data_IF_925672100993
#
_entry.id   IF_925672100993
#
_cell.length_a   1.000
_cell.length_b   1.000
_cell.length_c   1.000
_cell.angle_alpha   90.00
_cell.angle_beta   90.00
_cell.angle_gamma   90.00
#
_symmetry.space_group_name_H-M   'P 1'
#
loop_
_entity.id
_entity.type
_entity.pdbx_description
1 polymer ?
#
# COMPACT_ATOMS: atom_id res chain seq x y z
N UNK A 1 -9.42 24.62 -11.56
CA UNK A 1 -8.92 23.43 -10.69
C UNK A 1 -8.60 23.79 -9.57
N UNK A 2 -8.75 23.58 -8.37
CA UNK A 2 -8.42 23.57 -6.69
C UNK A 2 -6.73 23.54 -6.56
N UNK A 3 -6.26 23.43 -5.43
CA UNK A 3 -4.86 23.36 -5.12
C UNK A 3 -4.74 22.12 -5.16
N UNK A 4 -3.97 21.40 -5.21
CA UNK A 4 -3.62 19.81 -4.47
C UNK A 4 -3.46 19.79 -3.07
N UNK A 5 -3.81 19.15 -2.24
CA UNK A 5 -3.31 19.40 -0.60
C UNK A 5 -2.37 18.46 -0.49
N UNK A 6 -0.81 19.12 0.02
CA UNK A 6 -0.09 18.54 0.27
C UNK A 6 -0.01 17.93 1.80
N UNK A 7 -0.57 16.54 2.30
CA UNK A 7 -0.59 15.63 3.25
C UNK A 7 0.83 15.39 3.59
N UNK A 8 1.10 15.92 4.39
CA UNK A 8 2.52 15.39 5.31
C UNK A 8 2.33 14.51 5.97
N UNK A 9 3.20 13.38 5.25
CA UNK A 9 2.91 11.36 6.44
C UNK A 9 3.92 12.43 7.90
N UNK A 10 3.18 11.27 8.34
CA UNK A 10 3.65 11.18 10.13
C UNK A 10 4.59 10.30 10.15
N UNK A 11 4.49 9.21 9.56
CA UNK A 11 4.98 7.63 9.41
C UNK A 11 6.74 8.20 8.88
N UNK A 12 7.29 7.63 10.04
CA UNK A 12 8.56 7.91 10.20
C UNK A 12 9.11 6.32 9.57
N UNK A 13 8.64 5.15 9.61
CA UNK A 13 9.23 3.75 9.60
C UNK A 13 8.82 3.23 8.19
N UNK A 14 9.54 3.91 7.17
CA UNK A 14 8.89 3.45 5.81
C UNK A 14 9.74 2.20 5.10
N UNK A 15 10.59 1.92 5.98
CA UNK A 15 12.05 0.95 5.44
C UNK A 15 12.03 -0.05 6.24
N UNK A 16 10.88 -1.05 6.71
CA UNK A 16 11.25 -1.95 7.47
C UNK A 16 10.07 -1.67 8.93
N UNK A 17 11.00 -2.42 9.48
CA UNK A 17 10.44 -2.80 11.36
C UNK A 17 11.63 -1.77 12.12
N UNK A 18 10.87 -1.11 13.05
CA UNK A 18 12.07 -0.65 13.57
C UNK A 18 13.23 -1.27 14.51
N UNK A 19 14.57 -1.08 14.89
CA UNK A 19 15.52 -1.90 15.38
C UNK A 19 15.30 -1.91 16.85
N UNK A 20 14.20 -1.82 17.57
CA UNK A 20 13.96 -2.29 19.23
C UNK A 20 12.92 -2.75 18.96
N UNK A 21 12.00 -3.37 18.06
CA UNK A 21 11.28 -4.46 17.67
C UNK A 21 12.25 -5.41 17.27
N UNK A 22 13.15 -5.27 16.19
CA UNK A 22 13.54 -6.71 15.79
C UNK A 22 14.92 -7.31 16.73
N UNK A 23 15.13 -6.43 17.46
CA UNK A 23 16.25 -6.82 18.55
C UNK A 23 15.76 -7.55 19.67
N UNK A 24 14.60 -7.10 20.11
CA UNK A 24 13.95 -8.00 20.82
C UNK A 24 13.16 -9.26 20.10
N UNK A 25 13.27 -9.69 19.08
CA UNK A 25 12.76 -10.79 18.71
C UNK A 25 13.55 -11.84 18.70
N UNK A 26 15.02 -12.05 18.72
CA UNK A 26 15.67 -12.65 18.49
C UNK A 26 15.51 -13.52 17.57
N UNK A 27 14.95 -12.99 16.21
CA UNK A 27 14.58 -13.37 15.08
C UNK A 27 16.11 -13.40 14.19
N UNK A 28 16.50 -14.29 13.01
CA UNK A 28 17.53 -14.17 12.37
C UNK A 28 16.84 -12.99 11.17
N UNK A 29 17.62 -12.05 10.93
CA UNK A 29 17.30 -11.04 9.57
C UNK A 29 18.53 -11.41 7.89
N UNK A 30 18.18 -11.45 7.36
CA UNK A 30 16.68 -11.02 6.49
C UNK A 30 15.78 -12.35 6.73
N UNK A 31 15.92 -13.00 7.03
CA UNK A 31 15.33 -14.75 6.48
C UNK A 31 13.58 -14.38 7.11
N UNK A 32 13.46 -13.28 8.32
CA UNK A 32 12.41 -12.91 9.11
C UNK A 32 11.34 -12.19 8.54
N UNK A 33 11.87 -11.42 7.25
CA UNK A 33 10.91 -10.64 6.26
C UNK A 33 10.79 -11.72 5.02
N UNK A 34 10.93 -13.13 4.83
CA UNK A 34 11.18 -13.71 3.46
C UNK A 34 10.02 -15.05 3.54
N UNK A 35 10.21 -15.20 4.81
CA UNK A 35 9.09 -16.88 5.27
C UNK A 35 8.24 -16.36 5.87
N UNK A 36 7.35 -17.24 6.08
CA UNK A 36 5.76 -17.07 6.64
C UNK A 36 5.61 -17.20 7.99
N UNK A 37 6.74 -18.25 8.58
CA UNK A 37 6.90 -17.75 10.08
C UNK A 37 7.69 -16.89 10.30
N UNK A 38 8.98 -16.00 10.02
CA UNK A 38 9.27 -14.75 10.61
C UNK A 38 8.04 -13.75 10.09
N UNK A 39 7.24 -13.67 8.81
CA UNK A 39 6.78 -12.85 8.77
C UNK A 39 5.58 -12.94 9.80
N UNK A 40 4.75 -14.09 10.40
CA UNK A 40 3.88 -13.83 11.02
C UNK A 40 4.60 -13.26 12.35
N UNK A 41 5.67 -14.09 13.05
CA UNK A 41 6.20 -13.70 14.37
C UNK A 41 6.49 -12.04 13.89
N UNK A 42 7.17 -11.43 13.54
CA UNK A 42 7.44 -10.36 13.04
C UNK A 42 6.09 -9.58 13.45
N UNK A 43 5.33 -9.63 12.58
CA UNK A 43 4.03 -8.88 12.44
C UNK A 43 3.21 -8.97 13.77
N UNK A 44 3.70 -9.97 14.98
CA UNK A 44 2.77 -10.27 15.82
C UNK A 44 3.90 -8.98 17.03
N UNK A 45 5.38 -9.26 16.39
CA UNK A 45 5.85 -8.06 17.49
C UNK A 45 5.77 -6.90 17.50
N UNK A 46 5.74 -6.61 15.89
CA UNK A 46 5.07 -5.18 15.87
C UNK A 46 3.79 -4.74 16.45
N UNK A 47 3.00 -5.71 16.06
CA UNK A 47 2.00 -5.44 17.03
C UNK A 47 1.76 -4.63 18.44
N UNK A 48 1.98 -6.08 19.08
CA UNK A 48 2.69 -5.49 20.53
C UNK A 48 3.41 -4.55 20.99
N UNK A 49 4.23 -3.95 20.21
CA UNK A 49 5.56 -2.93 20.45
C UNK A 49 4.84 -1.95 20.12
N UNK A 50 3.71 -1.65 19.02
CA UNK A 50 3.10 -0.60 18.51
C UNK A 50 1.85 -0.49 19.48
N UNK A 51 1.36 -1.43 20.39
CA UNK A 51 -0.18 -1.59 20.81
C UNK A 51 -1.05 -0.74 19.46
N UNK A 52 -0.97 -1.93 18.32
CA UNK A 52 -1.55 -1.53 17.34
C UNK A 52 -2.54 -2.83 17.76
N UNK A 53 -3.98 -2.76 17.17
CA UNK A 53 -4.89 -3.36 17.20
C UNK A 53 -4.95 -4.45 16.06
N UNK A 54 -4.37 -4.46 14.92
CA UNK A 54 -3.44 -5.20 13.92
C UNK A 54 -2.42 -5.84 13.99
N UNK A 55 -2.24 -6.97 12.66
CA UNK A 55 -0.53 -7.46 12.02
C UNK A 55 -0.62 -6.80 10.54
N UNK A 56 0.49 -6.15 10.33
CA UNK A 56 0.55 -5.68 9.07
C UNK A 56 1.45 -6.58 8.36
N UNK A 57 1.03 -6.08 6.69
CA UNK A 57 2.11 -6.89 6.05
C UNK A 57 1.98 -6.47 5.11
N UNK A 58 2.97 -6.14 4.33
CA UNK A 58 4.59 -6.68 4.08
C UNK A 58 4.66 -5.79 5.29
N UNK A 59 5.89 -5.56 5.52
CA UNK A 59 7.17 -4.94 6.16
C UNK A 59 7.83 -3.96 5.09
N UNK A 60 7.62 -3.78 3.99
CA UNK A 60 8.16 -3.11 2.99
C UNK A 60 7.61 -3.26 1.60
N UNK A 61 7.69 -1.84 0.62
CA UNK A 61 7.25 -1.67 -0.53
C UNK A 61 7.65 -2.67 -1.86
N UNK A 62 8.32 -3.59 -1.74
CA UNK A 62 9.32 -3.87 -2.36
C UNK A 62 8.41 -5.45 -3.18
N UNK A 63 7.60 -6.24 -2.63
CA UNK A 63 7.39 -7.51 -2.98
C UNK A 63 6.41 -7.67 -4.07
N UNK A 64 5.89 -6.47 -4.81
CA UNK A 64 5.05 -6.77 -5.97
C UNK A 64 6.47 -6.26 -6.99
N UNK A 65 7.42 -5.44 -6.57
CA UNK A 65 8.17 -5.49 -7.50
C UNK A 65 9.14 -6.29 -7.87
N UNK A 66 9.13 -6.70 -6.59
CA UNK A 66 10.52 -8.12 -6.50
C UNK A 66 9.51 -9.62 -7.19
N UNK A 67 8.37 -9.42 -7.33
CA UNK A 67 7.73 -10.74 -7.81
C UNK A 67 7.39 -10.55 -9.27
N UNK A 68 7.73 -9.17 -9.62
CA UNK A 68 7.65 -8.78 -11.01
C UNK A 68 9.49 -8.85 -11.50
N UNK A 69 10.97 -9.43 -11.14
CA UNK A 69 11.84 -9.44 -11.25
C UNK A 69 12.78 -8.12 -10.63
N UNK A 70 11.97 -7.53 -10.12
CA UNK A 70 12.93 -6.41 -9.24
C UNK A 70 14.20 -6.62 -9.04
N UNK A 71 16.02 -6.29 -8.91
CA UNK A 71 17.03 -6.79 -7.80
C UNK A 71 16.51 -6.15 -5.74
N UNK A 72 16.45 -7.02 -5.68
CA UNK A 72 16.23 -6.25 -4.00
C UNK A 72 17.26 -6.40 -3.09
N UNK A 73 17.50 -5.95 -2.25
CA UNK A 73 18.42 -5.34 -0.88
C UNK A 73 17.56 -6.24 0.29
N UNK A 74 18.21 -7.42 0.45
CA UNK A 74 17.04 -8.30 1.55
C UNK A 74 16.84 -7.42 2.78
N UNK A 75 17.95 -6.48 3.23
CA UNK A 75 17.92 -5.91 4.45
C UNK A 75 18.50 -6.53 5.46
N UNK A 76 18.43 -6.15 6.87
CA UNK A 76 19.26 -6.78 7.79
C UNK A 76 18.03 -6.45 9.03
N UNK A 77 18.68 -6.57 9.93
CA UNK A 77 17.55 -6.58 11.52
C UNK A 77 17.52 -4.78 11.77
N UNK A 78 18.63 -3.87 11.12
CA UNK A 78 18.34 -2.03 11.28
C UNK A 78 17.71 -1.89 10.31
N UNK A 79 17.72 -2.54 9.01
CA UNK A 79 16.82 -1.63 7.51
C UNK A 79 16.07 -2.95 6.92
N UNK A 80 14.96 -2.83 6.64
CA UNK A 80 14.04 -3.53 6.01
C UNK A 80 14.62 -4.03 4.45
N UNK A 81 13.63 -5.00 3.86
CA UNK A 81 13.92 -4.86 2.61
C UNK A 81 13.78 -4.01 1.41
N UNK A 82 14.05 -3.47 0.17
CA UNK A 82 14.34 -2.08 -0.57
C UNK A 82 15.29 -2.41 -1.71
N UNK A 83 14.87 -1.83 -2.35
CA UNK A 83 14.93 -1.81 -4.17
C UNK A 83 16.68 -2.19 -3.92
N UNK A 84 17.23 -2.88 -4.68
CA UNK A 84 18.62 -2.49 -5.46
C UNK A 84 18.73 -2.10 -6.66
N UNK A 85 19.56 -2.99 -6.97
CA UNK A 85 20.01 -2.30 -8.94
C UNK A 85 18.38 -2.44 -9.60
N UNK A 86 18.38 -1.17 -10.74
CA UNK A 86 17.48 -1.04 -11.47
C UNK A 86 18.00 -2.36 -12.17
N UNK A 87 16.53 -3.04 -12.68
CA UNK A 87 16.73 -4.11 -13.98
C UNK A 87 16.53 -4.04 -15.18
N UNK A 88 15.64 -2.59 -14.65
CA UNK A 88 14.56 -2.27 -16.36
C UNK A 88 15.42 -0.90 -16.65
N UNK A 89 16.08 -0.85 -17.81
CA UNK A 89 17.60 0.46 -18.30
C UNK A 89 16.67 1.28 -19.32
N UNK A 90 15.80 0.40 -20.08
CA UNK A 90 15.13 1.43 -21.48
C UNK A 90 13.99 1.42 -21.78
N UNK A 91 13.04 2.27 -22.35
CA UNK A 91 11.93 2.69 -22.46
C UNK A 91 11.08 1.45 -22.60
N UNK A 92 12.20 0.54 -23.74
CA UNK A 92 11.50 -0.74 -23.97
C UNK A 92 11.59 -1.59 -22.76
N UNK A 93 12.11 -2.23 -22.17
CA UNK A 93 12.43 -2.86 -21.03
C UNK A 93 10.86 -2.37 -20.28
N UNK A 94 10.35 -1.02 -19.81
CA UNK A 94 9.38 -0.45 -19.26
C UNK A 94 7.83 -1.41 -19.75
N UNK A 95 7.77 -1.21 -20.95
CA UNK A 95 7.14 -1.95 -21.68
C UNK A 95 7.00 -3.24 -21.52
N UNK A 96 7.84 -4.03 -21.11
CA UNK A 96 7.64 -5.24 -20.91
C UNK A 96 7.70 -6.22 -19.98
N UNK A 97 6.84 -4.94 -18.61
CA UNK A 97 6.73 -5.57 -17.68
C UNK A 97 5.91 -6.98 -17.60
N UNK A 98 6.39 -8.38 -16.41
CA UNK A 98 5.85 -8.98 -16.38
C UNK A 98 4.50 -9.38 -15.54
N UNK A 99 3.66 -10.48 -15.35
CA UNK A 99 3.24 -10.77 -14.51
C UNK A 99 3.22 -11.09 -13.26
N UNK A 100 2.60 -10.63 -11.87
CA UNK A 100 2.69 -11.97 -10.63
C UNK A 100 2.57 -12.73 -10.64
N UNK A 101 3.48 -13.38 -10.74
CA UNK A 101 3.32 -15.35 -10.02
C UNK A 101 3.13 -15.53 -8.05
N UNK A 102 1.71 -15.21 -7.76
CA UNK A 102 1.23 -15.25 -6.37
C UNK A 102 1.49 -16.40 -5.86
N UNK A 103 2.28 -17.83 -6.67
CA UNK A 103 2.73 -18.80 -6.37
C UNK A 103 3.57 -19.14 -5.77
N UNK A 104 5.04 -18.21 -5.86
CA UNK A 104 6.52 -18.30 -5.17
C UNK A 104 7.08 -17.11 -4.69
N UNK A 105 8.08 -16.99 -4.00
CA UNK A 105 8.85 -16.04 -3.41
C UNK A 105 8.04 -15.23 -2.09
N UNK A 106 8.48 -14.02 -2.05
CA UNK A 106 7.76 -13.38 -0.66
C UNK A 106 6.50 -12.88 -0.74
N UNK A 107 6.13 -12.79 -1.83
CA UNK A 107 4.71 -12.12 -2.02
C UNK A 107 3.68 -13.87 -2.10
N UNK A 108 4.36 -14.79 -2.31
CA UNK A 108 3.42 -15.99 -2.01
C UNK A 108 3.42 -16.26 -0.37
N UNK A 109 4.76 -15.87 0.12
CA UNK A 109 4.79 -16.47 1.78
C UNK A 109 4.15 -14.90 2.42
N UNK A 110 4.06 -14.07 2.06
CA UNK A 110 2.80 -12.70 2.26
C UNK A 110 1.52 -13.37 2.53
N UNK A 111 1.19 -13.69 1.45
CA UNK A 111 0.05 -14.45 1.50
C UNK A 111 -0.59 -15.21 2.49
N UNK A 112 0.41 -16.59 2.34
CA UNK A 112 0.25 -17.35 3.58
C UNK A 112 0.74 -17.06 5.07
N UNK A 113 1.33 -15.91 4.99
CA UNK A 113 1.25 -14.99 6.52
C UNK A 113 0.01 -15.23 6.86
N UNK A 114 -0.53 -14.25 5.65
CA UNK A 114 -1.96 -13.51 6.20
C UNK A 114 -3.01 -14.46 6.16
N UNK A 115 -3.17 -15.24 5.56
CA UNK A 115 -4.17 -16.34 5.92
C UNK A 115 -3.77 -17.60 7.55
N UNK A 116 -2.40 -17.63 7.89
CA UNK A 116 -2.43 -18.05 9.06
C UNK A 116 -2.92 -17.49 10.14
N UNK A 117 -2.24 -16.02 9.80
CA UNK A 117 -2.43 -15.00 11.24
C UNK A 117 -3.67 -15.13 11.12
N UNK A 118 -4.74 -14.94 10.11
CA UNK A 118 -6.07 -14.80 10.01
C UNK A 118 -6.44 -16.17 11.38
N UNK A 119 -6.26 -17.38 10.33
CA UNK A 119 -6.24 -18.83 11.12
C UNK A 119 -6.52 -18.41 13.00
N UNK A 120 -5.20 -17.79 13.04
CA UNK A 120 -5.19 -17.58 14.77
C UNK A 120 -5.89 -16.61 14.93
N UNK A 121 -7.22 -16.14 14.39
CA UNK A 121 -7.90 -15.19 15.41
C UNK A 121 -7.42 -13.24 15.12
N UNK A 122 -5.75 -13.23 14.76
CA UNK A 122 -5.83 -12.35 14.54
C UNK A 122 -6.37 -11.25 13.57
N UNK A 123 -6.33 -9.80 13.31
CA UNK A 123 -6.77 -8.74 12.33
C UNK A 123 -5.32 -8.34 11.49
N UNK A 124 -5.63 -8.74 10.18
CA UNK A 124 -4.74 -8.32 9.49
C UNK A 124 -4.96 -7.53 8.10
N UNK A 125 -4.22 -6.59 8.27
CA UNK A 125 -3.82 -5.51 7.00
C UNK A 125 -3.15 -6.14 6.15
N UNK A 126 -2.90 -5.80 4.76
CA UNK A 126 -1.98 -6.21 3.89
C UNK A 126 -2.08 -4.64 2.80
N UNK A 127 -0.72 -4.71 2.97
CA UNK A 127 -0.25 -3.28 2.84
C UNK A 127 -0.17 -3.66 0.80
N UNK A 128 -0.73 -2.48 -0.06
CA UNK A 128 -0.47 -2.66 -1.72
C UNK A 128 0.46 -1.97 -2.25
N UNK A 129 1.61 -1.70 -3.05
CA UNK A 129 1.79 -0.60 -3.28
C UNK A 129 1.41 -0.26 -4.89
N UNK A 130 2.24 1.02 -4.90
CA UNK A 130 1.21 1.95 -6.19
C UNK A 130 2.20 1.50 -7.13
N UNK A 131 1.87 2.05 -8.85
CA UNK A 131 2.85 1.90 -9.61
C UNK A 131 3.82 2.67 -9.84
N UNK A 132 3.72 3.87 -9.33
CA UNK A 132 4.82 4.90 -9.44
C UNK A 132 5.96 4.05 -8.73
N UNK A 133 5.71 4.13 -7.09
CA UNK A 133 6.21 3.26 -5.96
C UNK A 133 7.40 2.02 -6.48
N UNK A 134 6.13 0.80 -7.27
CA UNK A 134 6.55 -0.07 -7.32
C UNK A 134 7.66 -0.09 -8.71
N UNK A 135 7.41 0.40 -9.65
CA UNK A 135 8.15 0.59 -11.13
C UNK A 135 8.96 1.31 -10.69
N UNK A 136 9.40 2.39 -9.39
CA UNK A 136 10.71 2.87 -9.53
C UNK A 136 11.52 2.19 -8.69
N UNK A 137 11.20 0.63 -8.16
CA UNK A 137 12.03 -0.43 -7.24
C UNK A 137 12.64 -1.20 -8.60
N UNK A 138 12.03 -0.96 -9.70
CA UNK A 138 12.39 -2.18 -10.85
C UNK A 138 13.15 -1.48 -11.81
N UNK A 139 12.77 0.07 -12.16
CA UNK A 139 13.70 0.98 -12.73
C UNK A 139 14.22 2.24 -12.55
N UNK A 140 14.95 2.73 -13.14
CA UNK A 140 15.56 4.03 -12.03
C UNK A 140 14.60 5.58 -12.66
N UNK A 141 14.06 5.96 -11.48
CA UNK A 141 13.28 6.98 -10.88
C UNK A 141 12.94 7.82 -12.41
N UNK A 142 14.54 8.27 -12.54
CA UNK A 142 14.58 9.34 -13.71
C UNK A 142 13.53 9.21 -15.13
N UNK A 143 13.97 7.82 -15.21
CA UNK A 143 13.85 6.84 -16.76
C UNK A 143 12.29 6.68 -16.88
N UNK A 144 11.64 5.96 -15.45
CA UNK A 144 10.18 6.05 -15.48
C UNK A 144 9.16 7.50 -15.49
N UNK A 145 9.95 8.41 -14.96
CA UNK A 145 9.29 9.83 -15.06
C UNK A 145 9.22 10.74 -15.98
N UNK A 146 10.92 10.41 -16.77
CA UNK A 146 10.94 11.18 -17.91
C UNK A 146 9.66 10.30 -18.95
N UNK A 147 9.64 8.99 -19.09
CA UNK A 147 9.04 8.60 -20.27
C UNK A 147 7.33 8.99 -20.36
N UNK A 148 7.35 8.69 -18.36
CA UNK A 148 5.67 9.46 -18.26
C UNK A 148 5.67 10.88 -18.47
N UNK A 149 6.21 11.60 -18.58
CA UNK A 149 6.41 13.53 -18.92
C UNK A 149 6.11 13.22 -20.64
N UNK A 150 7.22 12.03 -21.54
CA UNK A 150 6.88 12.43 -23.07
C UNK A 150 6.21 11.37 -23.47
N UNK A 151 6.28 10.11 -23.32
CA UNK A 151 5.51 8.83 -23.81
C UNK A 151 4.00 8.38 -22.60
N UNK A 152 3.31 9.37 -22.40
CA UNK A 152 2.18 9.31 -21.32
C UNK A 152 1.27 8.21 -21.31
N UNK A 153 0.79 8.34 -22.71
CA UNK A 153 -0.07 7.38 -23.15
C UNK A 153 0.30 5.79 -23.26
N UNK A 154 1.57 5.44 -23.57
CA UNK A 154 2.60 3.98 -23.53
C UNK A 154 2.94 3.90 -21.66
N UNK A 155 3.50 4.95 -21.69
CA UNK A 155 3.95 4.78 -19.62
C UNK A 155 2.16 4.89 -18.83
N UNK A 156 0.75 5.04 -19.05
CA UNK A 156 -0.40 4.98 -18.53
C UNK A 156 -0.67 3.46 -18.65
N UNK A 157 -0.62 2.95 -20.24
CA UNK A 157 -0.65 1.67 -20.57
C UNK A 157 0.15 0.38 -19.44
N UNK A 158 1.49 0.74 -19.32
CA UNK A 158 2.11 0.37 -18.34
C UNK A 158 1.82 0.32 -16.74
N UNK A 159 1.14 1.68 -16.12
CA UNK A 159 1.03 2.22 -14.77
C UNK A 159 -0.55 0.79 -15.15
N UNK A 160 -1.57 0.87 -15.98
CA UNK A 160 -2.31 0.03 -15.71
C UNK A 160 -2.22 -1.67 -15.95
N UNK A 161 -1.19 -1.82 -16.58
CA UNK A 161 -1.00 -3.31 -16.15
C UNK A 161 -0.20 -3.91 -15.16
N UNK A 162 0.40 -2.92 -14.54
CA UNK A 162 0.80 -3.26 -12.97
C UNK A 162 -0.32 -3.03 -12.14
N UNK A 163 -1.58 -2.40 -12.52
CA UNK A 163 -1.96 -2.30 -11.70
C UNK A 163 -3.38 -2.99 -12.15
N UNK A 164 -3.84 -3.84 -12.59
CA UNK A 164 -4.13 -5.46 -12.83
C UNK A 164 -3.63 -6.39 -12.29
N UNK A 165 -2.26 -6.60 -12.37
CA UNK A 165 -1.56 -7.35 -11.36
C UNK A 165 -1.73 -6.75 -9.79
N UNK A 166 -2.00 -5.64 -9.29
CA UNK A 166 -2.13 -5.52 -8.19
C UNK A 166 -3.54 -5.33 -7.63
N UNK A 167 -4.20 -5.65 -9.05
CA UNK A 167 -5.86 -5.95 -8.25
C UNK A 167 -6.14 -7.90 -8.33
N UNK A 168 -4.79 -8.57 -8.79
CA UNK A 168 -5.13 -10.07 -8.08
C UNK A 168 -4.48 -10.30 -7.13
N UNK A 169 -3.31 -9.61 -6.74
CA UNK A 169 -2.43 -9.63 -5.57
C UNK A 169 -4.00 -9.21 -4.35
N UNK A 170 -4.45 -8.07 -4.77
CA UNK A 170 -5.30 -7.87 -3.56
C UNK A 170 -6.64 -8.66 -3.62
N UNK A 171 -7.05 -8.95 -4.21
CA UNK A 171 -8.20 -10.40 -4.44
C UNK A 171 -7.71 -11.30 -3.52
N UNK A 172 -6.66 -12.07 -4.30
CA UNK A 172 -5.73 -13.12 -3.49
C UNK A 172 -5.81 -12.71 -1.92
N UNK A 173 -5.19 -11.25 -1.90
CA UNK A 173 -5.12 -11.43 0.12
C UNK A 173 -6.70 -11.10 0.23
N UNK A 174 -7.41 -10.59 -0.20
CA UNK A 174 -9.12 -11.15 0.55
C UNK A 174 -9.20 -12.44 0.73
N UNK A 175 -8.95 -13.21 -0.15
CA UNK A 175 -9.17 -14.62 -0.27
C UNK A 175 -8.85 -15.62 0.96
N UNK A 176 -7.13 -15.07 1.29
CA UNK A 176 -6.31 -14.88 2.56
C UNK A 176 -7.01 -14.41 3.93
N UNK A 177 -8.13 -13.79 3.66
CA UNK A 177 -8.99 -13.22 4.68
C UNK A 177 -8.21 -12.24 5.71
N UNK A 178 -7.61 -11.04 4.87
CA UNK A 178 -7.15 -10.15 4.87
C UNK A 178 -8.19 -9.01 5.35
N UNK A 179 -8.48 -8.10 6.33
CA UNK A 179 -9.71 -7.25 7.11
C UNK A 179 -9.57 -6.51 6.72
N UNK A 180 -8.10 -5.30 5.85
CA UNK A 180 -7.70 -3.84 5.84
C UNK A 180 -7.12 -4.49 4.76
N UNK A 181 -7.17 -3.51 3.43
CA UNK A 181 -6.50 -3.61 2.20
C UNK A 181 -5.79 -1.94 2.27
N UNK A 182 -4.39 -1.79 2.89
CA UNK A 182 -4.04 -0.38 2.31
C UNK A 182 -3.11 -0.08 1.59
N UNK A 183 -3.95 0.79 0.64
CA UNK A 183 -3.19 0.87 -0.72
C UNK A 183 -2.13 2.63 -0.32
N UNK A 184 -0.91 2.16 -1.24
CA UNK A 184 0.26 3.49 -0.96
C UNK A 184 1.08 3.36 -2.06
N UNK A 185 1.18 4.90 -2.87
CA UNK A 185 1.73 5.05 -3.51
C UNK A 185 2.99 6.41 -3.70
N UNK A 186 3.65 6.06 -2.72
CA UNK A 186 5.28 7.37 -1.98
C UNK A 186 5.68 7.98 -3.13
N UNK A 187 5.62 7.62 -4.16
CA UNK A 187 6.55 7.94 -5.46
C UNK A 187 5.71 8.43 -6.02
N UNK A 188 4.07 8.27 -6.76
CA UNK A 188 3.52 8.97 -6.67
C UNK A 188 3.07 10.00 -6.32
N UNK A 189 3.31 10.60 -5.28
CA UNK A 189 2.53 11.36 -4.13
C UNK A 189 2.81 12.85 -4.87
N UNK A 190 2.00 13.59 -4.47
CA UNK A 190 1.87 15.62 -5.12
C UNK A 190 3.61 16.10 -5.23
N UNK A 191 4.43 15.58 -3.84
CA UNK A 191 5.98 16.19 -3.64
C UNK A 191 6.80 15.41 -4.88
N UNK A 192 6.32 14.48 -5.24
CA UNK A 192 7.48 13.79 -6.14
C UNK A 192 7.12 14.01 -7.69
N UNK A 193 6.00 14.09 -8.11
CA UNK A 193 5.20 14.16 -9.02
C UNK A 193 4.68 15.61 -9.97
N UNK A 194 4.47 16.63 -8.59
CA UNK A 194 3.86 17.69 -8.68
C UNK A 194 2.92 17.88 -8.96
N UNK A 195 1.99 18.71 -9.02
CA UNK A 195 0.45 19.25 -9.56
C UNK A 195 0.15 19.18 -10.61
N UNK A 196 0.23 19.54 -11.66
CA UNK A 196 0.47 18.63 -12.90
C UNK A 196 0.13 17.63 -13.41
N UNK A 197 1.11 16.98 -13.24
CA UNK A 197 1.70 15.51 -13.33
C UNK A 197 0.77 14.60 -12.24
N UNK A 198 0.64 15.46 -11.17
CA UNK A 198 -0.86 14.42 -10.18
C UNK A 198 -1.99 14.28 -10.69
N UNK A 199 -2.51 15.61 -11.29
CA UNK A 199 -3.67 15.28 -11.82
C UNK A 199 -3.58 14.48 -12.84
N UNK A 200 -2.57 14.35 -14.47
CA UNK A 200 -2.61 13.52 -15.34
C UNK A 200 -2.61 11.91 -14.47
N UNK A 201 -1.84 11.71 -13.53
CA UNK A 201 -1.54 10.38 -13.02
C UNK A 201 -3.12 9.80 -12.22
N UNK A 202 -4.26 10.55 -11.80
CA UNK A 202 -5.09 10.39 -11.58
C UNK A 202 -6.01 10.30 -12.35
N UNK A 203 -5.70 11.04 -13.79
CA UNK A 203 -6.86 10.40 -15.09
C UNK A 203 -6.29 9.11 -15.57
N UNK A 204 -4.96 8.70 -15.48
CA UNK A 204 -4.59 7.91 -16.18
C UNK A 204 -4.69 6.30 -15.76
N UNK A 205 -4.57 6.62 -14.30
CA UNK A 205 -4.49 5.51 -13.11
C UNK A 205 -5.86 5.71 -12.12
N UNK A 206 -5.61 6.48 -11.70
CA UNK A 206 -6.67 6.62 -10.13
C UNK A 206 -8.32 6.27 -10.39
N UNK A 207 -8.43 7.11 -11.34
CA UNK A 207 -9.90 6.67 -12.17
C UNK A 207 -10.46 5.29 -12.89
N UNK A 208 -9.50 4.70 -13.15
CA UNK A 208 -9.37 3.34 -13.64
C UNK A 208 -9.48 2.37 -12.33
N UNK A 209 -8.32 2.56 -11.89
CA UNK A 209 -8.19 1.67 -10.76
C UNK A 209 -8.78 1.53 -9.74
N UNK A 210 -9.00 2.61 -8.55
CA UNK A 210 -9.10 3.17 -7.34
C UNK A 210 -11.19 2.31 -7.11
N UNK A 211 -11.79 2.28 -8.48
CA UNK A 211 -13.66 1.68 -8.56
C UNK A 211 -12.96 0.32 -8.85
N UNK A 212 -11.98 -0.58 -9.36
CA UNK A 212 -12.10 -1.47 -9.04
C UNK A 212 -11.54 -2.44 -7.91
N UNK A 213 -10.70 -1.79 -7.38
CA UNK A 213 -10.17 -1.99 -6.13
C UNK A 213 -11.32 -1.76 -5.04
N UNK A 214 -12.27 -0.67 -5.06
CA UNK A 214 -13.35 -0.88 -3.99
C UNK A 214 -14.92 -1.80 -4.49
N UNK A 215 -14.78 -2.35 -5.48
CA UNK A 215 -15.09 -3.50 -5.62
C UNK A 215 -15.11 -4.73 -4.77
N UNK A 216 -14.10 -4.74 -4.13
CA UNK A 216 -13.54 -5.91 -3.08
C UNK A 216 -14.17 -5.64 -1.50
N UNK A 217 -14.25 -4.67 -1.27
CA UNK A 217 -14.76 -4.02 -0.23
C UNK A 217 -16.08 -4.96 0.07
N UNK A 218 -15.97 -5.18 1.21
CA UNK A 218 -17.38 -5.83 1.97
C UNK A 218 -17.32 -5.79 3.40
N UNK A 219 -18.72 -6.69 3.95
CA UNK A 219 -18.40 -6.79 5.77
C UNK A 219 -17.66 -7.40 6.36
N UNK A 220 -16.79 -7.71 5.38
CA UNK A 220 -15.25 -8.44 6.05
C UNK A 220 -14.04 -7.91 5.64
N UNK A 221 -14.02 -7.00 4.60
CA UNK A 221 -12.64 -5.95 4.08
C UNK A 221 -13.28 -4.57 3.98
N UNK A 222 -12.05 -3.91 4.20
CA UNK A 222 -12.37 -2.50 4.36
C UNK A 222 -11.07 -2.09 3.18
N UNK A 223 -11.09 -1.17 2.67
CA UNK A 223 -9.87 -0.12 2.03
C UNK A 223 -9.46 0.63 2.86
N UNK A 224 -8.22 0.97 2.90
CA UNK A 224 -7.90 2.58 3.57
C UNK A 224 -6.50 3.05 2.39
N UNK A 225 -6.78 3.91 2.07
CA UNK A 225 -5.85 5.04 1.09
C UNK A 225 -4.85 5.68 1.86
N UNK A 226 -3.54 5.70 1.54
CA UNK A 226 -2.95 6.65 2.31
C UNK A 226 -3.20 7.94 1.73
N UNK A 227 -3.73 9.17 3.06
CA UNK A 227 -4.32 10.52 3.04
C UNK A 227 -3.70 11.01 1.85
N UNK A 228 -2.46 10.84 1.45
CA UNK A 228 -1.89 11.76 0.23
C UNK A 228 -2.31 11.10 -1.16
N UNK A 229 -2.94 9.85 -1.65
CA UNK A 229 -3.67 9.93 -2.40
C UNK A 229 -4.96 9.96 -2.43
N UNK A 230 -5.83 10.18 -1.15
CA UNK A 230 -6.87 9.99 -0.87
C UNK A 230 -7.29 12.08 -1.48
N UNK A 231 -6.22 12.53 -0.74
CA UNK A 231 -6.27 13.89 -0.49
C UNK A 231 -6.47 14.22 -2.56
N UNK A 232 -5.21 13.73 -2.87
CA UNK A 232 -5.35 13.99 -4.64
C UNK A 232 -6.35 13.58 -5.42
N UNK A 233 -6.95 12.27 -4.68
CA UNK A 233 -8.42 12.01 -5.87
C UNK A 233 -9.36 13.16 -5.55
N UNK A 234 -9.49 13.49 -4.12
CA UNK A 234 -10.63 14.41 -3.65
C UNK A 234 -10.41 15.97 -4.88
N UNK A 235 -9.52 16.11 -4.58
CA UNK A 235 -8.60 17.86 -5.28
C UNK A 235 -8.67 17.92 -6.40
N UNK A 236 -8.21 16.04 -7.38
CA UNK A 236 -8.44 16.19 -8.47
C UNK A 236 -9.84 15.87 -9.66
N UNK A 237 -10.99 16.03 -8.49
CA UNK A 237 -12.29 15.90 -8.40
C UNK A 237 -12.66 14.93 -9.14
N UNK A 238 -11.85 13.88 -8.66
CA UNK A 238 -12.58 12.10 -9.34
C UNK A 238 -13.00 11.44 -8.01
N UNK A 239 -12.94 12.38 -7.22
CA UNK A 239 -13.58 11.76 -5.32
C UNK A 239 -14.06 12.60 -4.97
N UNK A 240 -15.18 12.52 -3.91
CA UNK A 240 -15.89 13.08 -3.04
C UNK A 240 -15.97 12.55 -1.55
N UNK A 241 -15.94 13.08 -0.56
CA UNK A 241 -15.73 12.79 1.11
C UNK A 241 -17.28 12.79 1.18
N UNK A 242 -17.86 11.35 1.75
CA UNK A 242 -19.02 10.87 2.92
C UNK A 242 -18.87 10.71 3.74
N UNK A 243 -20.11 11.30 4.95
CA UNK A 243 -19.50 11.22 6.08
C UNK A 243 -20.63 10.47 7.13
N UNK A 244 -19.88 9.56 7.94
CA UNK A 244 -20.64 8.54 8.58
C UNK A 244 -20.12 9.17 10.27
N UNK A 245 -21.01 8.95 11.08
CA UNK A 245 -21.22 9.59 12.58
C UNK A 245 -20.49 7.94 12.87
N UNK A 246 -19.30 8.34 13.93
CA UNK A 246 -18.77 7.11 15.10
C UNK A 246 -18.44 7.95 16.21
N UNK A 247 -17.95 7.00 17.09
CA UNK A 247 -17.84 7.40 18.62
C UNK A 247 -16.37 8.77 18.06
N UNK A 248 -17.07 9.46 19.14
CA UNK A 248 -15.50 10.66 19.09
C UNK A 248 -14.66 10.13 20.17
N UNK A 249 -13.46 10.34 19.37
CA UNK A 249 -11.98 10.04 20.38
C UNK A 249 -11.65 8.55 20.07
N UNK A 250 -12.49 7.33 19.50
CA UNK A 250 -11.80 6.29 19.01
C UNK A 250 -10.61 6.25 17.93
N UNK A 251 -9.91 5.33 17.97
CA UNK A 251 -8.86 5.77 17.28
C UNK A 251 -9.35 4.92 15.43
N UNK A 252 -8.47 5.37 14.33
CA UNK A 252 -8.83 5.69 13.03
C UNK A 252 -9.09 4.07 12.80
N UNK A 253 -7.97 3.70 13.41
CA UNK A 253 -8.30 1.74 12.77
C UNK A 253 -9.46 1.11 13.29
N UNK A 254 -9.84 1.43 15.02
CA UNK A 254 -11.44 0.85 15.03
C UNK A 254 -12.79 1.53 14.37
N UNK A 255 -12.62 2.66 14.06
CA UNK A 255 -13.34 3.32 12.81
C UNK A 255 -13.27 2.78 11.87
N UNK A 256 -12.41 2.51 11.11
CA UNK A 256 -12.00 1.70 9.79
C UNK A 256 -12.25 0.44 10.41
N UNK A 257 -12.21 -0.22 10.62
CA UNK A 257 -13.41 -1.51 11.17
C UNK A 257 -14.70 -1.64 11.30
N UNK A 258 -15.04 -0.53 11.61
CA UNK A 258 -16.29 -0.72 11.84
C UNK A 258 -17.31 -0.34 10.61
N UNK A 259 -16.36 0.35 10.32
CA UNK A 259 -17.22 1.00 8.99
C UNK A 259 -16.98 -0.49 7.71
N UNK A 260 -16.88 -1.58 8.25
CA UNK A 260 -17.07 -2.50 7.10
C UNK A 260 -18.35 -2.84 6.59
N UNK A 261 -18.22 -3.20 5.62
CA UNK A 261 -19.92 -3.37 5.02
C UNK A 261 -20.92 -2.07 4.79
N UNK A 262 -20.28 -1.00 4.90
CA UNK A 262 -21.13 0.39 5.13
C UNK A 262 -20.33 1.22 4.81
N UNK A 263 -19.24 1.31 4.64
CA UNK A 263 -18.16 2.07 3.65
C UNK A 263 -17.08 1.39 2.84
N UNK A 264 -16.83 1.72 1.82
CA UNK A 264 -15.27 0.93 0.89
C UNK A 264 -14.52 1.27 1.20
N UNK A 265 -14.04 2.84 0.81
CA UNK A 265 -12.69 3.39 1.27
C UNK A 265 -12.41 4.16 2.25
N UNK A 266 -11.59 4.21 3.19
CA UNK A 266 -11.65 5.22 3.98
C UNK A 266 -10.05 5.70 4.00
N UNK A 267 -9.66 6.94 4.21
CA UNK A 267 -8.32 7.83 3.52
C UNK A 267 -8.11 9.07 4.23
N UNK A 268 -8.67 9.63 5.30
CA UNK A 268 -8.53 10.58 6.43
C UNK A 268 -7.40 10.75 7.44
N UNK A 269 -6.88 9.70 7.50
CA UNK A 269 -5.44 9.43 8.14
C UNK A 269 -5.03 7.74 8.20
N UNK A 270 -3.44 7.58 8.11
CA UNK A 270 -2.65 6.51 8.30
C UNK A 270 -3.00 5.70 8.88
N UNK A 271 -3.55 4.49 8.66
CA UNK A 271 -4.15 3.55 9.67
C UNK A 271 -2.21 2.79 10.32
N UNK A 272 -0.96 3.10 10.16
CA UNK A 272 -0.14 2.75 10.68
C UNK A 272 0.67 3.67 11.19
N UNK A 273 0.02 4.97 11.60
CA UNK A 273 0.17 6.13 13.04
C UNK A 273 -0.18 5.31 13.69
N UNK A 274 0.12 4.80 14.94
CA UNK A 274 -0.50 4.55 16.01
C UNK A 274 -0.79 5.70 17.19
N UNK A 275 -2.14 5.64 17.64
CA UNK A 275 -3.11 6.68 18.14
C UNK A 275 -3.49 7.73 17.55
N UNK A 276 -3.72 7.50 16.28
CA UNK A 276 -4.30 8.35 15.06
C UNK A 276 -6.23 7.70 15.93
N UNK A 277 -6.46 9.35 16.12
CA UNK A 277 -7.91 9.51 16.81
C UNK A 277 -8.87 9.53 15.54
N UNK A 278 -10.51 9.63 15.32
CA UNK A 278 -11.76 9.91 14.97
C UNK A 278 -11.95 11.43 16.29
N UNK A 279 -11.01 12.22 16.04
CA UNK A 279 -11.77 13.66 17.18
C UNK A 279 -12.97 14.02 17.18
N UNK A 280 -13.40 14.30 15.72
CA UNK A 280 -14.79 15.17 15.45
C UNK A 280 -16.00 13.78 15.49
N UNK A 281 -15.84 12.44 15.86
CA UNK A 281 -16.73 11.54 15.69
C UNK A 281 -17.42 11.64 14.40
N UNK A 282 -16.52 11.49 13.27
CA UNK A 282 -17.24 11.84 11.85
C UNK A 282 -16.28 10.44 10.91
N UNK A 283 -16.61 9.36 10.76
CA UNK A 283 -15.34 8.71 9.45
C UNK A 283 -15.54 9.35 8.23
N UNK A 284 -14.62 9.89 7.40
CA UNK A 284 -14.90 10.32 6.61
C UNK A 284 -14.40 9.26 5.35
N UNK A 285 -15.42 8.54 4.57
CA UNK A 285 -15.10 7.80 3.25
C UNK A 285 -14.72 8.39 2.27
N UNK A 286 -13.82 7.66 1.40
CA UNK A 286 -13.81 8.38 -0.10
C UNK A 286 -15.01 7.69 -1.04
N UNK A 287 -16.00 8.64 -1.61
CA UNK A 287 -16.73 8.01 -2.63
C UNK A 287 -16.16 8.49 -3.67
N UNK A 288 -15.57 7.29 -5.01
CA UNK A 288 -15.46 7.61 -6.11
C UNK A 288 -16.32 8.38 -7.42
N UNK A 289 -16.06 8.96 -8.04
CA UNK A 289 -17.16 9.68 -9.18
C UNK A 289 -16.60 9.24 -10.51
#
# INVERSE_FOLDING_TARGET
MGEIRDYKCTYTNSAGVRREVTKKTGMRFPEAYYDREGMKALAKAVKEADGAAFCLLPFCRTVEAEALGASINPGDENSGPRGGEPVLRTPEDLKQIGELDLNRGRIHETLEACRELKEEGETVALELTGPFTALSVLADPKLLFKEYRKHREETAEVLRHYGEQSLRFAKAAKECGADILIYSDSAGSLPILGPRVMTKAAEDFYVWYLPRLAELADERLIISLCPKMAYAAVDTGHARIAEHPTAPGISYLEALLAMRGRAKIGGQSCPKTVGSKVKDGIFRELVLE
#
